data_IF_468228962542
#
_entry.id   IF_468228962542
#
_cell.length_a   1.000
_cell.length_b   1.000
_cell.length_c   1.000
_cell.angle_alpha   90.00
_cell.angle_beta   90.00
_cell.angle_gamma   90.00
#
_symmetry.space_group_name_H-M   'P 1'
#
loop_
_entity.id
_entity.type
_entity.pdbx_description
1 polymer ?
#
# COMPACT_ATOMS: atom_id res chain seq x y z
N UNK A 1 -19.38 16.35 -30.75
CA UNK A 1 -19.83 15.53 -30.11
C UNK A 1 -18.85 15.69 -29.00
N UNK A 2 -18.50 16.06 -27.69
CA UNK A 2 -17.71 15.36 -26.57
C UNK A 2 -18.05 13.28 -26.60
N UNK A 3 -16.87 12.84 -26.73
CA UNK A 3 -16.83 11.48 -26.31
C UNK A 3 -18.01 10.84 -25.48
N UNK A 4 -18.56 9.82 -25.01
CA UNK A 4 -19.43 9.09 -23.82
C UNK A 4 -18.70 8.57 -22.99
N UNK A 5 -19.08 9.51 -21.86
CA UNK A 5 -18.20 9.21 -20.52
C UNK A 5 -17.72 7.81 -20.33
N UNK A 6 -16.20 7.46 -19.84
CA UNK A 6 -16.56 5.84 -19.77
C UNK A 6 -15.95 5.82 -18.52
N UNK A 7 -16.88 5.11 -17.78
CA UNK A 7 -16.35 4.80 -15.99
C UNK A 7 -15.50 4.18 -15.22
N UNK A 8 -14.47 3.80 -16.40
CA UNK A 8 -13.02 3.22 -16.14
C UNK A 8 -12.30 4.67 -15.84
N UNK A 9 -12.07 5.77 -16.72
CA UNK A 9 -12.12 6.76 -16.39
C UNK A 9 -12.10 7.17 -15.50
N UNK A 10 -12.95 7.19 -14.76
CA UNK A 10 -13.13 7.77 -13.39
C UNK A 10 -12.37 7.24 -12.06
N UNK A 11 -12.65 5.49 -12.19
CA UNK A 11 -11.95 4.11 -11.35
C UNK A 11 -11.10 3.80 -11.82
N UNK A 12 -9.90 4.68 -12.61
CA UNK A 12 -8.65 3.70 -12.57
C UNK A 12 -7.92 3.92 -11.14
N UNK A 13 -7.37 3.14 -10.79
CA UNK A 13 -6.32 2.76 -9.86
C UNK A 13 -4.55 2.88 -10.33
N UNK A 14 -4.14 3.32 -9.12
CA UNK A 14 -2.68 3.88 -9.09
C UNK A 14 -1.84 2.44 -9.70
N UNK A 15 -0.85 2.60 -10.47
CA UNK A 15 0.27 1.13 -10.22
C UNK A 15 1.42 1.52 -10.17
N UNK A 16 1.81 0.80 -8.71
CA UNK A 16 3.07 1.12 -8.49
C UNK A 16 3.99 0.08 -9.02
N UNK A 17 4.94 0.07 -9.89
CA UNK A 17 5.50 -0.93 -10.56
C UNK A 17 7.63 -0.78 -9.67
N UNK A 18 7.64 -2.06 -9.38
CA UNK A 18 8.71 -2.04 -8.93
C UNK A 18 10.11 -2.93 -9.26
N UNK A 19 10.58 -2.47 -10.58
CA UNK A 19 11.74 -3.41 -11.02
C UNK A 19 13.06 -3.09 -10.46
N UNK A 20 13.89 -3.17 -9.73
CA UNK A 20 14.79 -2.28 -9.24
C UNK A 20 15.91 -2.38 -9.93
N UNK A 21 16.12 -3.98 -10.57
CA UNK A 21 17.06 -4.26 -11.80
C UNK A 21 17.34 -3.14 -13.16
N UNK A 22 15.83 -3.09 -13.50
CA UNK A 22 15.67 -2.69 -14.78
C UNK A 22 15.39 -0.71 -13.97
N UNK A 23 15.22 -0.14 -13.30
CA UNK A 23 14.72 1.37 -12.78
C UNK A 23 16.41 1.59 -12.43
N UNK A 24 17.19 0.99 -11.88
CA UNK A 24 18.35 1.47 -11.73
C UNK A 24 19.44 0.73 -12.06
N UNK A 25 19.19 -0.66 -12.73
CA UNK A 25 20.54 -1.06 -13.39
C UNK A 25 21.28 -1.77 -12.61
N UNK A 26 20.58 -2.23 -11.26
CA UNK A 26 21.10 -2.81 -9.99
C UNK A 26 21.37 -4.24 -10.06
N UNK A 27 22.44 -4.77 -9.62
CA UNK A 27 22.70 -6.21 -9.65
C UNK A 27 22.34 -7.18 -8.76
N UNK A 28 21.26 -7.40 -8.80
CA UNK A 28 20.84 -8.39 -7.52
C UNK A 28 21.46 -9.85 -8.06
N UNK A 29 21.90 -10.31 -6.31
CA UNK A 29 22.27 -11.58 -6.80
C UNK A 29 21.61 -12.16 -5.93
N UNK A 30 21.86 -13.78 -5.69
CA UNK A 30 21.10 -14.98 -5.92
C UNK A 30 21.13 -15.25 -4.17
N UNK A 31 20.00 -15.05 -3.57
CA UNK A 31 19.72 -14.97 -1.98
C UNK A 31 20.32 -16.73 -1.82
N UNK A 32 20.46 -17.63 -2.25
CA UNK A 32 20.53 -19.06 -2.14
C UNK A 32 21.81 -19.98 -2.43
N UNK A 33 22.51 -19.34 -3.41
CA UNK A 33 23.61 -19.89 -3.87
C UNK A 33 24.44 -19.26 -2.90
N UNK A 34 25.60 -19.88 -2.25
CA UNK A 34 26.95 -19.95 -1.60
C UNK A 34 27.97 -18.64 -2.46
N UNK A 35 27.91 -19.02 -4.07
CA UNK A 35 28.68 -18.11 -4.86
C UNK A 35 27.45 -17.17 -4.76
N UNK A 36 28.29 -15.44 -5.32
CA UNK A 36 27.48 -14.30 -5.68
C UNK A 36 26.88 -14.27 -6.89
N UNK A 37 26.46 -15.27 -6.83
CA UNK A 37 25.55 -15.27 -8.86
C UNK A 37 24.35 -14.25 -8.79
N UNK A 38 25.01 -13.29 -10.14
CA UNK A 38 24.19 -12.65 -10.82
C UNK A 38 22.79 -12.68 -10.75
N UNK A 39 21.16 -12.60 -11.06
CA UNK A 39 20.17 -13.08 -10.84
C UNK A 39 19.86 -12.32 -12.30
N UNK A 40 19.24 -13.02 -13.19
CA UNK A 40 18.86 -12.77 -14.69
C UNK A 40 17.35 -12.72 -14.69
N UNK A 41 16.85 -11.11 -15.55
CA UNK A 41 15.54 -10.82 -15.69
C UNK A 41 14.68 -11.86 -16.31
N UNK A 42 13.51 -12.52 -15.29
CA UNK A 42 12.49 -13.49 -16.43
C UNK A 42 11.13 -12.64 -16.75
N UNK A 43 11.02 -11.79 -16.46
CA UNK A 43 10.20 -10.80 -16.67
C UNK A 43 8.84 -9.94 -15.51
N UNK A 44 8.06 -9.39 -16.03
CA UNK A 44 7.20 -8.93 -15.34
C UNK A 44 6.35 -10.50 -14.07
N UNK A 45 6.05 -10.41 -13.27
CA UNK A 45 5.48 -11.33 -12.27
C UNK A 45 4.13 -11.13 -12.61
N UNK A 46 3.74 -12.05 -12.93
CA UNK A 46 2.15 -12.68 -13.33
C UNK A 46 1.18 -11.59 -12.60
N UNK A 47 1.22 -11.72 -11.17
CA UNK A 47 0.53 -11.47 -9.96
C UNK A 47 0.62 -10.02 -10.07
N UNK A 48 -0.16 -9.49 -9.76
CA UNK A 48 -0.45 -7.71 -9.15
C UNK A 48 -1.00 -7.74 -8.10
N UNK A 49 -0.10 -7.15 -6.81
CA UNK A 49 -0.61 -7.26 -5.42
C UNK A 49 -1.86 -6.01 -5.10
N UNK A 50 -2.81 -6.33 -4.38
CA UNK A 50 -3.75 -4.98 -4.24
C UNK A 50 -3.31 -4.39 -3.12
N UNK A 51 -2.69 -2.98 -3.08
CA UNK A 51 -2.32 -2.29 -1.69
C UNK A 51 -3.15 -1.44 -1.34
N UNK A 52 -3.79 -1.21 -0.11
CA UNK A 52 -4.43 -0.66 0.91
C UNK A 52 -3.62 0.96 1.29
N UNK A 53 -4.25 2.03 0.40
CA UNK A 53 -3.83 2.82 0.81
C UNK A 53 -5.21 3.80 1.81
N UNK A 54 -4.04 4.83 2.24
CA UNK A 54 -5.40 5.90 2.81
C UNK A 54 -6.76 6.37 2.71
N UNK A 55 -6.78 6.77 0.82
CA UNK A 55 -7.88 6.92 0.27
C UNK A 55 -8.32 6.35 -1.15
N UNK A 56 -8.09 4.88 -1.02
CA UNK A 56 -8.35 3.61 -1.72
C UNK A 56 -7.43 2.74 -1.68
N UNK A 57 -6.91 2.24 -3.18
CA UNK A 57 -6.49 1.04 -3.50
C UNK A 57 -5.22 1.22 -4.54
N UNK A 58 -4.09 0.41 -4.74
CA UNK A 58 -3.40 0.85 -5.88
C UNK A 58 -2.94 -0.58 -5.92
N UNK A 59 -2.20 -0.72 -7.38
CA UNK A 59 -1.90 -2.31 -7.81
C UNK A 59 -0.24 -2.03 -7.46
N UNK A 60 0.56 -3.22 -6.75
CA UNK A 60 1.83 -3.27 -6.78
C UNK A 60 2.19 -4.87 -7.88
N UNK A 61 2.87 -4.42 -9.05
CA UNK A 61 3.37 -5.03 -10.19
C UNK A 61 5.21 -5.02 -9.80
N UNK A 62 5.40 -6.09 -9.78
CA UNK A 62 7.19 -6.29 -10.17
C UNK A 62 7.53 -6.68 -11.04
N UNK A 63 8.66 -7.25 -11.23
CA UNK A 63 9.75 -7.96 -12.15
C UNK A 63 9.83 -9.60 -11.21
N UNK A 64 10.30 -10.32 -11.55
CA UNK A 64 10.61 -11.77 -11.26
C UNK A 64 12.28 -11.97 -11.88
N UNK A 65 13.09 -12.63 -10.83
CA UNK A 65 14.44 -12.94 -11.34
C UNK A 65 14.49 -14.66 -11.33
N UNK A 66 15.44 -14.99 -11.86
CA UNK A 66 16.17 -16.17 -11.80
C UNK A 66 17.51 -16.35 -11.59
N UNK A 67 17.53 -17.34 -11.22
CA UNK A 67 19.29 -17.66 -10.90
C UNK A 67 19.66 -18.92 -12.01
N UNK A 68 20.41 -18.33 -13.05
CA UNK A 68 21.54 -19.38 -13.60
C UNK A 68 22.00 -20.69 -13.07
N UNK A 69 21.85 -20.69 -12.00
CA UNK A 69 22.49 -21.90 -11.73
C UNK A 69 21.73 -22.87 -10.73
N UNK A 70 21.04 -22.09 -9.89
CA UNK A 70 20.17 -23.22 -9.16
C UNK A 70 18.87 -22.99 -9.32
N UNK A 71 18.28 -22.53 -10.74
CA UNK A 71 17.14 -22.44 -11.12
C UNK A 71 16.42 -21.68 -10.19
N UNK A 72 16.52 -21.11 -9.16
CA UNK A 72 15.46 -20.44 -8.12
C UNK A 72 14.87 -19.11 -8.91
N UNK A 73 13.72 -18.97 -8.37
CA UNK A 73 13.03 -17.56 -8.97
C UNK A 73 12.77 -16.65 -7.72
N UNK A 74 12.90 -15.64 -7.59
CA UNK A 74 12.35 -14.56 -6.69
C UNK A 74 11.94 -13.51 -7.23
N UNK A 75 10.77 -12.99 -6.31
CA UNK A 75 10.11 -11.82 -6.99
C UNK A 75 11.31 -10.25 -6.49
N UNK A 76 11.27 -9.07 -7.22
CA UNK A 76 12.29 -8.07 -6.46
C UNK A 76 11.42 -7.50 -5.37
N UNK A 77 10.57 -7.54 -4.67
CA UNK A 77 9.91 -7.10 -3.61
C UNK A 77 10.06 -8.38 -2.20
N UNK A 78 10.78 -9.47 -2.83
CA UNK A 78 11.50 -10.63 -1.83
C UNK A 78 11.94 -9.82 -0.80
N UNK A 79 12.20 -10.15 0.58
CA UNK A 79 12.85 -9.55 1.56
C UNK A 79 14.24 -9.30 1.29
N UNK A 80 14.89 -10.91 0.53
CA UNK A 80 16.11 -11.01 0.65
C UNK A 80 16.76 -10.38 -0.35
N UNK A 81 15.88 -9.80 -1.57
CA UNK A 81 16.36 -8.95 -3.09
C UNK A 81 16.18 -7.83 -2.47
N UNK A 82 15.13 -7.21 -1.64
CA UNK A 82 15.36 -5.76 -1.19
C UNK A 82 15.73 -5.42 0.02
N UNK A 83 16.93 -6.25 0.61
CA UNK A 83 17.65 -6.33 1.57
C UNK A 83 18.74 -6.35 1.07
N UNK A 84 18.97 -6.56 -0.26
CA UNK A 84 20.38 -5.96 -1.07
C UNK A 84 20.44 -4.93 -1.30
N UNK A 85 19.39 -3.77 -1.63
CA UNK A 85 19.24 -2.61 -2.03
C UNK A 85 19.86 -1.82 -0.80
N UNK A 86 20.98 -0.83 -1.46
CA UNK A 86 20.84 0.03 -0.81
C UNK A 86 19.88 0.75 0.10
N UNK A 87 20.51 1.59 1.23
CA UNK A 87 19.02 2.04 2.04
C UNK A 87 18.47 3.15 1.39
N UNK A 88 18.82 3.87 0.48
CA UNK A 88 18.61 5.16 -0.20
C UNK A 88 17.29 5.06 -1.53
N UNK A 89 17.69 3.53 -1.99
CA UNK A 89 16.59 2.74 -2.99
C UNK A 89 15.21 2.19 -2.15
N UNK A 90 16.07 1.46 -0.87
CA UNK A 90 14.96 0.72 0.01
C UNK A 90 13.98 1.50 0.53
N UNK A 91 14.25 2.62 0.95
CA UNK A 91 13.11 3.81 1.18
C UNK A 91 12.46 4.25 0.47
N UNK A 92 12.27 3.82 -0.95
CA UNK A 92 11.73 4.14 -2.05
C UNK A 92 10.67 3.42 -2.41
N UNK A 93 10.67 1.81 -1.54
CA UNK A 93 9.68 1.10 -1.52
C UNK A 93 8.70 1.08 -0.43
N UNK A 94 7.17 1.26 -0.80
CA UNK A 94 6.72 2.09 0.31
C UNK A 94 5.49 0.92 0.70
N UNK A 95 6.19 0.18 0.72
CA UNK A 95 4.46 -1.52 0.55
C UNK A 95 5.14 -2.12 1.61
N UNK A 96 4.16 -2.78 2.45
CA UNK A 96 4.00 -3.72 3.47
C UNK A 96 3.33 -4.87 3.27
N UNK A 97 4.25 -5.91 2.48
CA UNK A 97 3.09 -7.36 2.47
C UNK A 97 2.89 -7.94 3.14
N UNK A 98 1.57 -8.15 3.11
CA UNK A 98 0.67 -9.31 3.89
C UNK A 98 0.22 -10.45 3.04
N UNK A 99 -0.37 -11.50 3.79
CA UNK A 99 -0.78 -12.52 3.09
C UNK A 99 -1.45 -12.22 2.11
N UNK A 100 -2.63 -11.73 2.04
CA UNK A 100 -3.99 -11.83 1.30
C UNK A 100 -3.87 -9.99 0.47
N UNK A 101 -3.13 -8.84 1.26
CA UNK A 101 -2.71 -7.67 0.81
C UNK A 101 -1.78 -7.07 0.97
N UNK A 102 -1.63 -5.73 0.59
CA UNK A 102 -0.40 -5.09 0.89
C UNK A 102 -0.65 -4.11 1.31
N UNK A 103 0.43 -3.62 2.24
CA UNK A 103 -0.32 -2.10 2.86
C UNK A 103 0.51 -1.06 2.71
N UNK A 104 0.17 0.26 2.22
CA UNK A 104 0.64 1.68 2.30
C UNK A 104 1.95 1.76 3.48
N UNK A 105 2.96 2.25 3.22
CA UNK A 105 3.33 2.82 4.75
C UNK A 105 2.76 4.12 5.59
N UNK A 106 2.21 4.82 4.52
CA UNK A 106 1.16 5.49 5.15
C UNK A 106 0.55 5.45 5.78
N UNK A 107 -0.58 4.29 5.48
CA UNK A 107 -1.56 3.54 6.56
C UNK A 107 -0.63 3.14 7.98
N UNK A 108 0.20 2.42 7.89
CA UNK A 108 0.68 1.73 8.89
C UNK A 108 1.43 2.64 9.64
N UNK A 109 1.93 4.24 9.17
CA UNK A 109 2.30 5.25 10.05
C UNK A 109 1.14 6.16 11.14
N UNK A 110 0.21 6.26 10.61
CA UNK A 110 -0.84 6.44 11.48
C UNK A 110 -1.01 5.50 12.66
N UNK A 111 -0.95 3.90 12.38
CA UNK A 111 -0.72 3.55 13.95
C UNK A 111 1.02 3.18 14.79
N UNK A 112 1.67 4.18 14.14
CA UNK A 112 2.65 4.24 14.81
C UNK A 112 3.23 5.53 15.84
N UNK A 113 1.70 6.84 15.40
CA UNK A 113 1.53 7.80 16.28
C UNK A 113 0.99 7.21 17.39
N UNK A 114 1.07 7.58 18.49
CA UNK A 114 0.90 7.09 19.76
C UNK A 114 -0.16 8.01 21.04
N UNK A 115 -1.03 8.50 20.32
CA UNK A 115 -1.92 9.24 20.97
C UNK A 115 -3.23 8.58 21.53
N UNK A 116 -4.18 8.52 22.73
CA UNK A 116 -4.75 7.87 23.26
C UNK A 116 -6.44 7.94 22.10
N UNK A 117 -6.78 7.43 21.66
CA UNK A 117 -7.37 6.63 20.88
C UNK A 117 -7.07 6.20 19.62
N UNK A 118 -5.79 5.83 19.77
CA UNK A 118 -5.22 4.89 18.23
C UNK A 118 -5.63 3.54 18.16
N UNK A 119 -6.59 3.29 17.98
CA UNK A 119 -6.54 1.62 17.91
C UNK A 119 -7.06 0.88 16.10
N UNK A 120 -7.28 0.26 15.97
CA UNK A 120 -7.08 -0.49 14.87
C UNK A 120 -8.36 -0.86 14.53
N UNK A 121 -9.20 0.03 15.31
CA UNK A 121 -10.71 -0.09 15.06
C UNK A 121 -10.66 1.34 14.42
N UNK A 122 -10.80 2.18 15.22
CA UNK A 122 -10.08 3.82 14.63
C UNK A 122 -9.95 3.66 12.97
N UNK A 123 -8.57 3.38 12.83
CA UNK A 123 -8.15 3.41 11.94
C UNK A 123 -8.63 2.82 10.69
N UNK A 124 -9.37 1.71 10.92
CA UNK A 124 -10.10 1.08 10.19
C UNK A 124 -11.37 1.63 9.67
N UNK A 125 -11.93 2.37 10.82
CA UNK A 125 -12.96 3.45 10.85
C UNK A 125 -12.47 4.65 9.40
N UNK A 126 -11.34 5.16 9.99
CA UNK A 126 -10.93 6.68 9.25
C UNK A 126 -10.85 6.11 7.90
N UNK A 127 -10.37 4.75 7.51
CA UNK A 127 -9.38 4.75 6.58
C UNK A 127 -11.21 4.33 5.03
N UNK A 128 -12.15 3.87 5.71
CA UNK A 128 -13.47 3.41 5.41
C UNK A 128 -14.10 4.39 5.14
N UNK A 129 -14.19 5.41 5.64
CA UNK A 129 -14.88 6.63 5.17
C UNK A 129 -14.16 7.50 4.20
N UNK A 130 -12.50 7.86 4.39
CA UNK A 130 -11.88 8.56 3.95
C UNK A 130 -11.84 7.21 2.31
N UNK A 131 -11.78 6.25 1.77
CA UNK A 131 -11.98 5.42 1.10
C UNK A 131 -13.55 5.63 0.43
N UNK A 132 -14.81 5.93 1.28
CA UNK A 132 -16.36 5.87 0.67
C UNK A 132 -16.30 7.02 0.17
N UNK A 133 -16.15 8.01 0.46
CA UNK A 133 -15.64 9.81 0.04
C UNK A 133 -14.80 10.00 -1.15
N UNK A 134 -14.10 9.06 -1.36
CA UNK A 134 -12.85 9.08 -2.79
C UNK A 134 -14.12 8.54 -3.20
N UNK A 135 -14.43 7.16 -3.66
CA UNK A 135 -15.31 6.44 -4.27
C UNK A 135 -16.58 7.28 -4.88
N UNK A 136 -17.14 7.90 -3.60
CA UNK A 136 -18.55 8.84 -3.70
C UNK A 136 -18.05 9.68 -5.06
N UNK A 137 -16.94 10.72 -4.45
CA UNK A 137 -16.54 12.26 -5.72
C UNK A 137 -16.80 11.76 -6.93
N UNK A 138 -15.74 10.36 -7.19
CA UNK A 138 -15.61 9.86 -7.82
C UNK A 138 -16.95 9.15 -9.23
N UNK A 139 -17.63 9.03 -8.49
CA UNK A 139 -19.44 8.45 -8.64
C UNK A 139 -19.82 9.78 -8.93
N UNK A 140 -19.88 10.78 -8.07
CA UNK A 140 -20.62 11.97 -8.52
C UNK A 140 -20.01 12.44 -9.82
N UNK A 141 -18.61 13.05 -10.02
CA UNK A 141 -18.47 13.31 -11.29
C UNK A 141 -18.72 12.57 -12.34
N UNK A 142 -18.69 11.28 -12.87
CA UNK A 142 -18.99 10.27 -13.56
C UNK A 142 -20.28 10.45 -13.81
N UNK A 143 -21.30 10.25 -12.77
CA UNK A 143 -22.89 10.80 -13.55
C UNK A 143 -23.07 12.09 -13.81
N UNK A 144 -22.29 12.95 -12.86
CA UNK A 144 -22.31 14.55 -13.41
C UNK A 144 -22.23 14.58 -14.97
N UNK A 145 -21.27 13.46 -15.43
CA UNK A 145 -20.14 14.10 -17.01
C UNK A 145 -21.89 13.53 -17.63
N UNK A 146 -22.28 11.82 -17.30
CA UNK A 146 -23.19 11.40 -17.97
C UNK A 146 -24.66 12.08 -18.38
N UNK A 147 -24.83 12.94 -17.42
CA UNK A 147 -26.06 13.88 -17.39
C UNK A 147 -25.69 14.56 -18.38
N UNK A 148 -24.44 15.27 -18.58
CA UNK A 148 -24.34 16.85 -19.09
C UNK A 148 -23.98 15.98 -20.79
N UNK A 149 -24.00 15.32 -20.52
CA UNK A 149 -23.71 14.63 -22.11
C UNK A 149 -25.21 13.88 -22.72
N UNK A 150 -25.89 13.35 -21.68
CA UNK A 150 -27.36 13.29 -22.10
C UNK A 150 -28.35 14.55 -22.58
N UNK A 151 -27.83 15.45 -22.03
CA UNK A 151 -28.64 17.21 -22.39
C UNK A 151 -28.01 17.36 -23.71
N UNK A 152 -26.45 17.11 -23.56
CA UNK A 152 -26.14 17.44 -24.92
C UNK A 152 -26.64 16.98 -26.20
N UNK A 153 -26.78 15.65 -25.89
CA UNK A 153 -27.47 14.43 -27.13
C UNK A 153 -28.77 15.19 -27.39
N UNK A 154 -29.68 15.07 -26.48
CA UNK A 154 -31.18 15.77 -26.49
C UNK A 154 -30.64 16.92 -27.43
N UNK A 155 -30.51 18.26 -27.22
CA UNK A 155 -30.26 19.66 -28.22
C UNK A 155 -30.02 19.20 -29.54
N UNK A 156 -29.12 17.89 -29.45
CA UNK A 156 -28.49 17.45 -31.00
C UNK A 156 -29.45 17.42 -31.93
N UNK A 157 -30.80 16.55 -31.04
CA UNK A 157 -31.47 15.38 -31.90
C UNK A 157 -30.95 13.56 -32.30
N UNK A 158 -30.15 13.78 -31.17
CA UNK A 158 -28.95 12.26 -31.24
C UNK A 158 -30.19 11.25 -30.29
N UNK A 159 -29.66 10.01 -30.75
CA UNK A 159 -30.29 8.75 -29.81
C UNK A 159 -29.74 9.10 -28.49
N UNK A 160 -30.22 8.44 -27.63
CA UNK A 160 -29.97 8.20 -26.59
C UNK A 160 -29.10 7.11 -26.20
N UNK A 161 -28.03 6.78 -25.01
CA UNK A 161 -26.83 5.85 -25.16
C UNK A 161 -27.21 5.57 -23.79
N UNK A 162 -26.97 4.17 -23.46
CA UNK A 162 -27.09 3.34 -22.22
C UNK A 162 -25.28 3.82 -21.52
N UNK A 163 -25.72 4.19 -20.58
CA UNK A 163 -24.25 4.31 -19.23
C UNK A 163 -23.83 3.07 -19.21
N UNK A 164 -22.58 2.59 -18.74
CA UNK A 164 -22.14 1.88 -17.69
C UNK A 164 -22.65 2.27 -16.10
N UNK A 165 -22.94 0.87 -15.26
CA UNK A 165 -23.32 1.27 -14.01
C UNK A 165 -22.10 0.97 -13.44
N UNK A 166 -22.25 2.05 -12.01
CA UNK A 166 -21.04 2.48 -11.24
C UNK A 166 -19.95 1.08 -10.72
N UNK A 167 -19.19 1.25 -10.43
CA UNK A 167 -18.41 -0.28 -10.22
C UNK A 167 -19.16 -0.08 -8.64
N UNK A 168 -18.87 -1.31 -8.18
CA UNK A 168 -19.10 -2.01 -6.21
C UNK A 168 -17.99 -1.57 -5.90
N UNK A 169 -18.76 -0.49 -4.63
CA UNK A 169 -17.66 0.10 -3.68
C UNK A 169 -16.97 -1.35 -2.37
N UNK A 170 -15.93 -1.63 -2.43
CA UNK A 170 -15.60 -2.95 -1.74
C UNK A 170 -14.74 -1.90 0.09
N UNK A 171 -15.00 -2.40 1.02
CA UNK A 171 -14.78 -2.10 1.97
C UNK A 171 -13.28 -2.32 2.46
N UNK A 172 -12.41 -2.12 2.82
CA UNK A 172 -11.04 -2.13 3.49
C UNK A 172 -11.23 -3.58 4.37
N UNK A 173 -10.04 -4.34 4.35
CA UNK A 173 -9.86 -5.34 5.18
C UNK A 173 -10.20 -4.61 6.57
N UNK A 174 -10.98 -5.84 7.51
CA UNK A 174 -11.47 -5.55 8.20
C UNK A 174 -10.05 -4.99 9.52
N UNK A 175 -10.26 -4.61 11.08
CA UNK A 175 -9.36 -3.82 12.11
C UNK A 175 -8.24 -4.96 12.22
N UNK A 176 -8.95 -6.24 12.67
CA UNK A 176 -7.62 -7.29 12.62
C UNK A 176 -6.61 -7.39 11.70
N UNK A 177 -6.45 -6.52 10.45
CA UNK A 177 -5.94 -6.99 9.33
C UNK A 177 -4.53 -5.61 9.64
N UNK A 178 -5.73 -4.49 9.63
CA UNK A 178 -4.90 -3.35 10.07
C UNK A 178 -3.93 -3.69 11.53
N UNK A 179 -4.16 -3.98 12.36
CA UNK A 179 -3.53 -4.75 13.67
C UNK A 179 -2.19 -5.61 13.26
N UNK A 180 -2.55 -6.42 12.22
CA UNK A 180 -1.79 -7.42 11.63
C UNK A 180 -0.48 -7.16 10.94
N UNK A 181 -0.84 -5.97 10.23
CA UNK A 181 0.32 -4.83 9.69
C UNK A 181 1.17 -4.03 10.12
N UNK A 182 0.48 -3.33 11.28
CA UNK A 182 1.36 -2.95 12.32
C UNK A 182 2.34 -4.09 12.96
N UNK A 183 1.58 -4.85 13.66
CA UNK A 183 2.55 -6.00 14.43
C UNK A 183 3.70 -6.38 13.32
N UNK A 184 3.34 -6.84 11.97
CA UNK A 184 4.46 -7.03 11.09
C UNK A 184 5.09 -6.26 11.04
N UNK A 185 4.97 -4.85 10.54
CA UNK A 185 5.85 -3.20 10.74
C UNK A 185 6.75 -3.23 11.96
N UNK A 186 6.43 -3.42 13.32
CA UNK A 186 7.41 -3.69 14.48
C UNK A 186 7.90 -4.52 14.43
N UNK A 187 7.92 -5.66 13.91
CA UNK A 187 8.42 -7.22 13.95
C UNK A 187 9.56 -6.90 12.88
N UNK A 188 9.47 -6.10 11.34
CA UNK A 188 10.58 -5.64 10.74
C UNK A 188 11.73 -4.74 11.16
N UNK A 189 11.53 -3.91 12.29
CA UNK A 189 12.06 -2.55 12.87
C UNK A 189 12.88 -3.60 13.90
N UNK A 190 12.08 -4.51 14.50
CA UNK A 190 12.75 -4.69 15.75
C UNK A 190 14.23 -4.52 16.17
N UNK A 191 15.22 -4.98 15.11
CA UNK A 191 16.79 -4.87 15.41
C UNK A 191 16.74 -3.73 15.47
N UNK A 192 16.21 -2.48 14.82
CA UNK A 192 16.60 -1.09 15.08
C UNK A 192 16.18 -0.40 16.03
N UNK A 193 15.01 -0.81 16.83
CA UNK A 193 14.26 -0.31 17.51
C UNK A 193 15.44 -1.11 19.30
N UNK A 194 15.50 -2.08 18.95
CA UNK A 194 16.42 -2.81 19.86
C UNK A 194 17.79 -2.21 20.14
N UNK A 195 18.19 -1.61 18.73
CA UNK A 195 19.64 -0.82 19.09
C UNK A 195 19.63 0.27 19.47
N UNK A 196 18.09 1.09 19.42
CA UNK A 196 17.86 2.10 19.75
C UNK A 196 18.04 2.36 21.54
N UNK A 197 17.05 1.04 21.79
CA UNK A 197 17.55 1.31 23.48
C UNK A 197 18.60 1.13 23.93
N UNK A 198 19.21 0.14 23.34
CA UNK A 198 20.55 -0.02 24.21
C UNK A 198 21.55 0.90 24.00
N UNK A 199 21.57 2.03 22.39
CA UNK A 199 22.39 2.58 22.74
C UNK A 199 21.86 4.11 22.94
N UNK A 200 20.57 4.05 24.39
CA UNK A 200 20.29 5.66 24.98
C UNK A 200 19.41 6.11 24.36
N UNK A 201 18.77 5.78 22.94
CA UNK A 201 18.05 7.34 22.15
C UNK A 201 16.36 7.18 22.29
N UNK A 202 16.26 5.63 23.40
CA UNK A 202 14.90 5.47 23.99
C UNK A 202 14.91 5.78 25.45
N UNK A 203 14.80 7.21 26.01
CA UNK A 203 14.83 7.10 27.21
C UNK A 203 13.12 6.56 27.82
N UNK A 204 13.70 5.97 28.84
CA UNK A 204 12.57 5.00 29.79
C UNK A 204 11.09 5.25 29.89
N UNK A 205 10.43 4.90 29.56
CA UNK A 205 8.65 5.45 29.70
C UNK A 205 8.67 4.71 30.75
N UNK A 206 7.65 5.90 31.86
CA UNK A 206 7.82 5.56 32.71
C UNK A 206 6.30 4.60 32.72
N UNK A 207 6.67 3.61 33.69
CA UNK A 207 5.29 2.73 34.05
C UNK A 207 4.28 3.67 34.08
N UNK A 208 3.28 4.07 33.84
CA UNK A 208 1.86 4.88 34.45
C UNK A 208 1.40 3.60 35.46
N UNK A 209 1.69 3.13 36.25
CA UNK A 209 0.90 2.41 37.63
C UNK A 209 1.24 3.05 38.64
N UNK A 210 0.50 4.04 39.11
CA UNK A 210 -0.64 4.27 40.78
C UNK A 210 1.10 4.96 41.44
N UNK A 211 1.05 6.23 41.73
CA UNK A 211 1.24 7.05 43.02
C UNK A 211 -0.04 7.64 43.04
N UNK A 212 -0.61 8.41 43.10
CA UNK A 212 -2.12 8.73 44.21
C UNK A 212 -1.79 8.51 45.82
N UNK A 213 -0.58 8.54 46.01
CA UNK A 213 -0.10 8.86 47.50
C UNK A 213 -0.68 10.44 48.09
N UNK A 214 -1.63 10.67 48.84
CA UNK A 214 -2.05 11.57 49.40
C UNK A 214 -0.72 12.48 49.78
N UNK A 215 -1.20 13.71 50.05
CA UNK A 215 -0.86 14.48 50.98
C UNK A 215 -1.73 15.20 51.35
N UNK A 216 -2.27 14.72 52.18
CA UNK A 216 -2.75 15.68 53.53
C UNK A 216 -1.79 16.56 53.88
N UNK A 217 -1.98 18.02 53.80
CA UNK A 217 -1.74 18.92 54.82
C UNK A 217 -2.38 19.73 54.72
#
# INVERSE_FOLDING_TARGET
LKQCPNVHSYFHRRLLLWMPKRMWAFDLKCPVCVKSISLNSKGVYRKVRNVIDLKGRYYLAAEYHQCPTCQGTFISYDDRILNQLPFSLRVRFPILLTGKFASDIGVVNLMRSRTLGNSSTSLWNDVTEMHSDEWMRRAVAYLSDCERHKISRKRLGIPDVTYATLPLFHNPPGCKWFLATYIRDVWSRLPVLKSRIRYGTLLKIDSTKKITLKLQV
#
